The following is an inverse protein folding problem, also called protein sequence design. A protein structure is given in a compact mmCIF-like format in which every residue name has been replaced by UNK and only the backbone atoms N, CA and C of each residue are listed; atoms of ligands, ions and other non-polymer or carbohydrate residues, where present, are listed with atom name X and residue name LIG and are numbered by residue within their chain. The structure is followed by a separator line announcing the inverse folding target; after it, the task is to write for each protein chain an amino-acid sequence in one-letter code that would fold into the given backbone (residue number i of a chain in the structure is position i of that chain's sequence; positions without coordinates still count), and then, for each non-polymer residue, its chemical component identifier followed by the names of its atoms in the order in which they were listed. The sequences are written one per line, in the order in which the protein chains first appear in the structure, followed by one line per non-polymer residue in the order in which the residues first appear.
data_IF_684391951534
#
_entry.id   IF_684391951534
#
_cell.length_a   1.000
_cell.length_b   1.000
_cell.length_c   1.000
_cell.angle_alpha   90.00
_cell.angle_beta   90.00
_cell.angle_gamma   90.00
#
_symmetry.space_group_name_H-M   'P 1'
#
loop_
_entity.id
_entity.type
_entity.pdbx_description
1 polymer ?
#
# COMPACT_ATOMS: atom_id res chain seq x y z
N UNK A 1 0.09 -56.90 1.23
CA UNK A 1 -1.20 -56.91 0.42
C UNK A 1 -1.87 -56.01 1.57
N UNK A 2 -1.97 -54.38 1.49
CA UNK A 2 -2.82 -53.74 2.42
C UNK A 2 -3.84 -53.17 2.01
N UNK A 3 -4.53 -53.50 3.24
CA UNK A 3 -6.11 -53.21 3.39
C UNK A 3 -6.72 -51.69 2.82
N UNK A 4 -7.03 -51.16 2.13
CA UNK A 4 -7.16 -49.95 1.54
C UNK A 4 -8.61 -49.31 2.48
N UNK A 5 -8.09 -48.07 3.10
CA UNK A 5 -9.21 -47.08 4.20
C UNK A 5 -9.27 -46.46 3.11
N UNK A 6 -10.28 -46.78 2.88
CA UNK A 6 -11.26 -45.38 1.82
C UNK A 6 -11.91 -44.18 2.84
N UNK A 7 -11.43 -42.91 2.50
CA UNK A 7 -11.74 -41.85 3.49
C UNK A 7 -12.65 -40.86 2.43
N UNK A 8 -13.98 -41.12 3.06
CA UNK A 8 -15.25 -40.50 3.20
C UNK A 8 -15.08 -38.97 2.71
N UNK A 9 -15.05 -38.10 1.82
CA UNK A 9 -14.95 -36.71 1.92
C UNK A 9 -16.92 -36.70 2.10
N UNK A 10 -17.46 -35.93 3.53
CA UNK A 10 -18.84 -35.47 3.58
C UNK A 10 -18.64 -33.80 3.23
N UNK A 11 -19.08 -33.41 1.23
CA UNK A 11 -19.40 -32.27 1.44
C UNK A 11 -20.79 -31.81 1.75
N UNK A 12 -20.65 -30.98 2.80
CA UNK A 12 -21.34 -30.22 3.64
C UNK A 12 -22.20 -28.75 2.70
N UNK A 13 -23.16 -29.22 1.93
CA UNK A 13 -23.80 -28.60 1.34
C UNK A 13 -24.30 -27.68 1.75
N UNK A 14 -23.96 -26.01 1.75
CA UNK A 14 -24.42 -24.87 2.67
C UNK A 14 -25.29 -23.91 1.84
N UNK A 15 -26.55 -24.92 1.78
CA UNK A 15 -28.05 -24.25 1.40
C UNK A 15 -28.31 -22.61 2.16
N UNK A 16 -28.14 -21.62 1.08
CA UNK A 16 -28.37 -20.16 1.70
C UNK A 16 -30.05 -19.91 0.77
N UNK A 17 -31.02 -20.63 2.05
CA UNK A 17 -32.35 -19.32 2.04
C UNK A 17 -32.05 -18.10 2.15
N UNK A 18 -32.22 -17.43 0.46
CA UNK A 18 -32.92 -16.29 0.52
C UNK A 18 -34.54 -15.49 0.56
N UNK A 19 -34.59 -15.12 1.90
CA UNK A 19 -36.06 -14.87 1.69
C UNK A 19 -36.41 -13.16 1.55
N UNK A 20 -36.90 -13.11 0.38
CA UNK A 20 -37.26 -12.09 -0.48
C UNK A 20 -38.74 -11.57 -0.47
N UNK A 21 -39.50 -10.68 0.98
CA UNK A 21 -40.25 -10.11 0.64
C UNK A 21 -40.91 -9.21 -0.33
N UNK A 22 -41.89 -9.76 -0.66
CA UNK A 22 -42.62 -9.09 -2.32
C UNK A 22 -42.92 -7.85 -1.74
N UNK A 23 -42.80 -7.04 -3.20
CA UNK A 23 -43.69 -6.03 -3.60
C UNK A 23 -43.79 -6.24 -5.24
N UNK A 24 -44.82 -6.67 -5.87
CA UNK A 24 -44.86 -6.05 -7.06
C UNK A 24 -44.05 -5.70 -8.71
N UNK A 25 -44.01 -6.00 -9.56
CA UNK A 25 -44.94 -7.04 -10.71
C UNK A 25 -44.70 -6.50 -11.93
N UNK A 26 -44.67 -7.09 -12.85
CA UNK A 26 -44.65 -7.21 -14.32
C UNK A 26 -44.15 -8.22 -15.19
N UNK A 27 -45.20 -9.07 -15.46
CA UNK A 27 -44.54 -9.76 -16.64
C UNK A 27 -43.97 -10.02 -18.06
N UNK A 28 -43.51 -10.77 -18.10
CA UNK A 28 -42.96 -11.39 -19.79
C UNK A 28 -41.53 -11.86 -20.04
N UNK A 29 -41.57 -13.36 -20.25
CA UNK A 29 -41.36 -14.34 -21.23
C UNK A 29 -39.71 -14.42 -21.25
N UNK A 30 -38.92 -15.48 -20.74
CA UNK A 30 -39.07 -17.14 -21.07
C UNK A 30 -38.35 -17.39 -22.64
N UNK A 31 -36.92 -16.98 -22.13
CA UNK A 31 -36.06 -18.26 -23.46
C UNK A 31 -35.33 -18.97 -22.63
N UNK A 32 -35.53 -20.14 -22.24
CA UNK A 32 -35.02 -21.62 -21.76
C UNK A 32 -33.73 -21.80 -22.91
N UNK A 33 -32.64 -21.89 -22.73
CA UNK A 33 -31.44 -22.91 -23.16
C UNK A 33 -30.86 -23.97 -22.72
N UNK A 34 -30.88 -25.00 -22.76
CA UNK A 34 -30.54 -25.99 -21.88
C UNK A 34 -29.35 -26.39 -22.59
N UNK A 35 -28.49 -26.63 -21.43
CA UNK A 35 -26.90 -27.11 -21.72
C UNK A 35 -26.68 -28.51 -22.50
N UNK A 36 -25.89 -28.38 -23.43
CA UNK A 36 -25.74 -30.03 -24.31
C UNK A 36 -24.33 -30.68 -23.63
N UNK A 37 -25.02 -31.78 -23.11
CA UNK A 37 -23.90 -32.72 -23.05
C UNK A 37 -22.48 -33.09 -23.29
N UNK A 38 -21.62 -33.65 -22.34
CA UNK A 38 -20.35 -33.47 -23.02
C UNK A 38 -20.52 -35.20 -23.47
N UNK A 39 -19.36 -35.86 -25.00
CA UNK A 39 -19.38 -37.10 -25.26
C UNK A 39 -17.79 -37.56 -24.97
N UNK A 40 -17.11 -38.45 -24.26
CA UNK A 40 -15.94 -38.54 -24.24
C UNK A 40 -15.00 -39.15 -25.29
N UNK A 41 -13.59 -39.40 -25.17
CA UNK A 41 -12.68 -40.26 -26.09
C UNK A 41 -12.43 -40.52 -27.05
N UNK A 42 -11.06 -39.63 -27.09
CA UNK A 42 -9.73 -40.73 -27.72
C UNK A 42 -8.64 -39.76 -27.81
N UNK A 43 -7.35 -40.87 -27.63
CA UNK A 43 -5.98 -40.69 -27.35
C UNK A 43 -5.41 -40.57 -28.70
N UNK A 44 -3.80 -39.73 -28.91
CA UNK A 44 -3.27 -39.46 -29.74
C UNK A 44 -3.00 -38.55 -30.49
N UNK A 45 -1.74 -37.64 -30.66
CA UNK A 45 -0.75 -37.58 -30.91
C UNK A 45 0.28 -36.50 -31.05
N UNK A 46 1.45 -36.30 -31.26
CA UNK A 46 2.22 -35.01 -32.20
C UNK A 46 2.26 -33.85 -31.64
N UNK A 47 3.42 -33.33 -32.02
CA UNK A 47 4.06 -32.60 -31.85
C UNK A 47 4.09 -31.80 -33.50
N UNK A 48 4.12 -29.92 -33.16
CA UNK A 48 4.45 -29.23 -34.16
C UNK A 48 4.43 -27.69 -33.28
N UNK A 49 5.68 -26.96 -34.05
CA UNK A 49 6.09 -25.47 -33.32
C UNK A 49 4.80 -24.83 -33.88
N UNK A 50 4.44 -23.40 -33.83
CA UNK A 50 4.82 -21.90 -34.58
C UNK A 50 4.22 -20.59 -34.71
N UNK A 51 4.03 -19.70 -34.00
CA UNK A 51 3.99 -18.77 -34.76
C UNK A 51 2.03 -18.12 -34.51
N UNK A 52 2.19 -16.62 -33.54
CA UNK A 52 1.36 -15.68 -33.51
C UNK A 52 1.39 -14.90 -34.80
N UNK A 53 0.66 -14.17 -35.60
CA UNK A 53 0.62 -12.61 -35.18
C UNK A 53 -0.67 -12.30 -35.11
N UNK A 54 -0.75 -11.12 -33.90
CA UNK A 54 -1.69 -9.85 -33.87
C UNK A 54 -2.43 -9.71 -34.38
N UNK A 55 -3.83 -9.51 -33.57
CA UNK A 55 -4.96 -8.71 -33.75
C UNK A 55 -5.83 -7.68 -32.86
N UNK A 56 -5.27 -6.60 -32.80
CA UNK A 56 -5.64 -5.65 -31.70
C UNK A 56 -7.18 -5.36 -31.94
N UNK A 57 -7.63 -5.59 -30.99
CA UNK A 57 -9.53 -5.50 -30.86
C UNK A 57 -9.33 -4.67 -29.93
N UNK A 58 -9.98 -3.25 -30.50
CA UNK A 58 -10.57 -1.58 -30.24
C UNK A 58 -11.91 -2.04 -29.89
N UNK A 59 -12.11 -2.22 -28.39
CA UNK A 59 -13.52 -1.94 -27.87
C UNK A 59 -14.23 -0.94 -27.87
N UNK A 60 -14.87 -0.73 -28.69
CA UNK A 60 -15.71 0.73 -29.02
C UNK A 60 -17.15 0.65 -28.42
N UNK A 61 -17.64 1.19 -27.01
CA UNK A 61 -18.37 1.09 -26.23
C UNK A 61 -19.75 1.68 -26.99
N UNK A 62 -20.87 0.99 -27.70
CA UNK A 62 -21.80 1.23 -28.62
C UNK A 62 -22.80 1.83 -27.57
N UNK A 63 -23.03 3.04 -27.12
CA UNK A 63 -24.67 3.08 -26.75
C UNK A 63 -25.85 3.16 -27.45
N UNK A 64 -26.47 2.06 -27.03
CA UNK A 64 -27.95 1.72 -27.70
C UNK A 64 -28.82 2.86 -27.00
N UNK A 65 -29.35 4.09 -27.26
CA UNK A 65 -30.53 4.88 -27.92
C UNK A 65 -31.66 3.97 -28.05
N UNK A 66 -32.36 4.03 -27.21
CA UNK A 66 -34.17 3.42 -27.31
C UNK A 66 -34.40 4.77 -28.17
N UNK A 67 -35.01 4.39 -29.62
CA UNK A 67 -35.85 5.04 -29.77
C UNK A 67 -36.69 4.02 -31.17
N UNK A 68 -37.73 3.43 -30.81
CA UNK A 68 -38.29 2.77 -32.25
C UNK A 68 -39.33 3.68 -32.91
N UNK A 69 -39.15 3.82 -34.34
CA UNK A 69 -40.11 3.52 -35.46
C UNK A 69 -39.47 3.01 -36.29
N UNK A 70 -39.79 1.47 -36.89
CA UNK A 70 -39.86 0.75 -38.23
C UNK A 70 -40.51 2.08 -39.13
N UNK A 71 -39.87 2.27 -40.57
CA UNK A 71 -40.62 2.02 -41.72
C UNK A 71 -39.49 1.73 -43.08
N UNK A 72 -39.89 1.21 -44.08
CA UNK A 72 -39.72 -0.10 -44.65
C UNK A 72 -39.48 0.41 -46.22
N UNK A 73 -38.01 0.94 -46.13
CA UNK A 73 -37.64 0.55 -47.41
C UNK A 73 -35.88 0.93 -47.86
N UNK A 74 -35.36 -0.37 -48.03
CA UNK A 74 -33.95 -0.81 -48.31
C UNK A 74 -32.72 0.62 -49.42
N UNK A 75 -32.62 1.75 -49.02
CA UNK A 75 -31.97 2.44 -49.89
C UNK A 75 -31.10 3.24 -49.13
N UNK A 76 -29.86 2.75 -49.28
CA UNK A 76 -28.93 3.48 -48.50
C UNK A 76 -28.78 5.05 -49.42
N UNK A 77 -28.75 6.08 -48.71
CA UNK A 77 -28.22 7.50 -48.89
C UNK A 77 -27.32 7.95 -47.75
N UNK A 78 -26.19 8.70 -48.65
CA UNK A 78 -25.18 9.41 -47.77
C UNK A 78 -25.96 10.74 -48.13
N UNK A 79 -26.17 11.03 -46.42
CA UNK A 79 -26.28 12.99 -46.24
C UNK A 79 -25.21 13.53 -45.76
N UNK A 80 -24.06 13.98 -46.53
CA UNK A 80 -23.42 15.26 -45.53
C UNK A 80 -24.35 16.11 -45.41
N UNK A 81 -24.09 16.76 -44.35
CA UNK A 81 -24.66 17.93 -44.12
C UNK A 81 -23.52 19.00 -44.07
N UNK A 82 -23.53 19.70 -45.43
CA UNK A 82 -22.52 20.98 -45.90
C UNK A 82 -23.69 22.04 -44.82
N UNK A 83 -22.99 23.01 -43.47
CA UNK A 83 -23.14 23.72 -43.55
C UNK A 83 -22.56 25.50 -43.63
N UNK A 84 -22.62 25.97 -44.52
CA UNK A 84 -22.16 27.14 -45.12
C UNK A 84 -22.04 28.22 -44.02
N UNK A 85 -21.28 28.80 -43.57
CA UNK A 85 -21.35 29.92 -42.48
C UNK A 85 -21.99 31.04 -43.32
N UNK A 86 -23.00 32.18 -43.45
CA UNK A 86 -22.97 33.28 -43.42
C UNK A 86 -22.80 34.02 -42.54
N UNK A 87 -22.81 35.39 -42.21
CA UNK A 87 -22.70 36.44 -41.21
C UNK A 87 -24.28 36.83 -41.29
N UNK A 88 -24.52 36.96 -39.63
CA UNK A 88 -25.58 37.58 -39.61
C UNK A 88 -27.11 36.69 -39.14
N UNK A 89 -26.85 35.54 -38.09
CA UNK A 89 -28.22 36.04 -37.13
C UNK A 89 -27.74 35.52 -35.42
N UNK A 90 -27.99 36.65 -34.96
CA UNK A 90 -28.20 37.15 -33.20
C UNK A 90 -29.33 36.19 -32.79
N UNK A 91 -28.55 35.64 -31.65
CA UNK A 91 -29.25 35.28 -30.19
C UNK A 91 -30.05 33.73 -30.70
N UNK A 92 -29.28 32.19 -30.17
CA UNK A 92 -30.39 31.51 -29.84
C UNK A 92 -29.32 30.84 -28.78
N UNK A 93 -29.88 30.48 -27.18
CA UNK A 93 -29.28 29.95 -25.96
C UNK A 93 -29.21 28.33 -26.39
N UNK A 94 -28.44 27.89 -25.99
CA UNK A 94 -28.01 26.45 -25.87
C UNK A 94 -27.92 25.94 -24.52
N UNK A 95 -29.11 25.29 -24.07
CA UNK A 95 -28.95 24.24 -23.11
C UNK A 95 -28.27 23.48 -23.22
N UNK A 96 -26.23 23.06 -22.74
CA UNK A 96 -26.36 22.06 -22.64
C UNK A 96 -25.13 22.05 -21.86
N UNK A 97 -24.32 22.97 -22.06
CA UNK A 97 -22.83 23.84 -21.26
C UNK A 97 -23.29 24.33 -20.10
N UNK A 98 -23.57 24.87 -19.22
CA UNK A 98 -23.15 26.06 -18.20
C UNK A 98 -21.46 26.34 -17.74
N UNK A 99 -20.84 26.81 -18.78
CA UNK A 99 -19.71 27.58 -19.08
C UNK A 99 -19.31 28.95 -19.64
N UNK A 100 -19.07 30.05 -18.83
CA UNK A 100 -18.94 31.43 -19.42
C UNK A 100 -17.62 31.36 -20.21
N UNK A 101 -17.50 31.43 -21.23
CA UNK A 101 -16.16 32.06 -21.90
C UNK A 101 -16.45 33.36 -21.88
N UNK A 102 -15.17 34.16 -21.48
CA UNK A 102 -15.31 35.73 -21.98
C UNK A 102 -14.19 35.59 -23.17
N UNK A 103 -14.77 36.61 -23.65
CA UNK A 103 -13.72 37.42 -24.86
C UNK A 103 -13.45 38.47 -24.72
N UNK A 104 -12.95 39.50 -24.24
CA UNK A 104 -12.36 40.70 -25.34
C UNK A 104 -12.90 41.78 -25.89
N UNK A 105 -12.94 42.95 -24.85
CA UNK A 105 -12.41 44.17 -26.02
C UNK A 105 -12.77 45.13 -26.79
N UNK A 106 -13.52 45.98 -26.21
CA UNK A 106 -13.45 47.52 -26.73
C UNK A 106 -13.46 48.42 -25.98
N UNK A 107 -12.50 49.35 -26.72
CA UNK A 107 -11.98 50.88 -26.37
C UNK A 107 -13.23 51.88 -25.87
N UNK A 108 -12.97 52.42 -24.81
CA UNK A 108 -14.32 53.56 -25.01
C UNK A 108 -12.64 54.23 -23.58
N UNK A 109 -12.99 55.66 -24.45
CA UNK A 109 -12.19 56.94 -24.12
C UNK A 109 -12.71 57.47 -22.85
N UNK A 110 -11.61 58.44 -22.09
CA UNK A 110 -12.04 58.78 -20.77
C UNK A 110 -12.91 59.70 -20.42
N UNK A 111 -13.59 59.68 -19.29
CA UNK A 111 -14.18 61.00 -19.32
C UNK A 111 -14.12 60.30 -17.18
N UNK A 112 -13.88 61.78 -16.74
CA UNK A 112 -13.74 61.79 -15.26
C UNK A 112 -14.34 62.61 -14.13
N UNK A 113 -15.52 61.87 -13.30
CA UNK A 113 -15.77 62.68 -12.30
C UNK A 113 -15.40 62.01 -11.00
N UNK A 114 -15.76 62.77 -10.11
CA UNK A 114 -15.09 63.40 -8.70
C UNK A 114 -15.32 62.30 -7.72
N UNK A 115 -14.08 62.27 -6.85
CA UNK A 115 -14.00 61.51 -5.79
C UNK A 115 -15.35 61.58 -4.66
N UNK A 116 -15.89 60.62 -4.75
CA UNK A 116 -16.65 60.13 -3.71
C UNK A 116 -16.69 59.49 -2.71
N UNK A 117 -16.00 59.32 -0.97
CA UNK A 117 -16.08 58.49 -0.35
C UNK A 117 -17.38 57.38 -0.12
N UNK A 118 -17.55 56.58 -0.28
CA UNK A 118 -18.08 55.15 0.38
C UNK A 118 -17.90 53.59 -0.71
N UNK A 119 -16.58 53.37 -0.05
CA UNK A 119 -16.56 51.98 -0.74
C UNK A 119 -17.67 50.75 -0.22
N UNK A 120 -18.70 50.25 -0.57
CA UNK A 120 -19.12 49.22 -0.69
C UNK A 120 -18.60 48.24 -0.08
N UNK A 121 -18.41 47.53 1.67
CA UNK A 121 -18.11 46.57 1.80
C UNK A 121 -18.10 45.25 0.98
N UNK A 122 -16.90 45.15 -0.04
CA UNK A 122 -16.89 43.84 -0.05
C UNK A 122 -17.00 42.74 0.78
N UNK A 123 -17.73 41.77 1.19
CA UNK A 123 -17.68 40.79 1.83
C UNK A 123 -16.24 39.79 1.81
N UNK A 124 -15.17 40.00 3.03
CA UNK A 124 -14.15 40.23 2.83
C UNK A 124 -14.53 38.79 2.20
N UNK A 125 -14.06 37.94 1.60
CA UNK A 125 -14.07 36.61 1.14
C UNK A 125 -12.91 35.80 1.51
N UNK A 126 -12.63 36.10 3.35
CA UNK A 126 -11.99 35.06 3.76
C UNK A 126 -11.89 33.53 3.46
N UNK A 127 -10.82 33.51 2.77
CA UNK A 127 -10.16 32.36 1.98
C UNK A 127 -10.25 31.32 2.57
N UNK A 128 -11.29 30.29 2.85
CA UNK A 128 -11.58 29.48 3.79
C UNK A 128 -9.94 28.68 3.96
N UNK A 129 -9.29 28.88 5.06
CA UNK A 129 -8.28 28.29 5.26
C UNK A 129 -8.85 26.49 5.74
N UNK A 130 -8.69 25.87 4.45
CA UNK A 130 -8.79 24.44 4.51
C UNK A 130 -8.33 24.36 5.76
N UNK A 131 -9.01 23.97 6.53
CA UNK A 131 -8.71 23.17 8.31
C UNK A 131 -7.41 22.08 7.98
N UNK A 132 -6.47 21.96 7.60
CA UNK A 132 -5.55 20.74 7.90
C UNK A 132 -5.78 19.90 8.99
N UNK A 133 -6.05 18.62 9.02
CA UNK A 133 -5.95 17.40 9.78
C UNK A 133 -5.27 16.87 10.11
N UNK A 134 -4.05 16.28 11.08
CA UNK A 134 -2.69 15.45 11.21
C UNK A 134 -3.41 14.26 11.15
N UNK A 135 -3.35 13.38 10.65
CA UNK A 135 -3.62 11.76 10.68
C UNK A 135 -2.44 10.93 10.84
N UNK A 136 -2.95 9.86 11.71
CA UNK A 136 -2.07 8.69 11.52
C UNK A 136 -2.68 7.60 11.00
N UNK A 137 -1.79 6.28 10.41
CA UNK A 137 -1.96 5.36 10.32
C UNK A 137 -1.18 3.91 10.15
N UNK A 138 -1.28 2.98 10.38
CA UNK A 138 -0.66 1.57 10.81
C UNK A 138 -1.11 0.85 9.91
N UNK A 139 0.31 0.21 9.35
CA UNK A 139 0.35 -0.83 8.35
C UNK A 139 0.80 -1.77 8.64
N UNK A 140 1.08 -2.74 7.70
CA UNK A 140 1.50 -3.99 7.27
C UNK A 140 2.02 -4.20 5.86
N UNK A 141 2.67 -4.81 5.63
CA UNK A 141 3.42 -4.79 4.10
C UNK A 141 3.85 -6.29 4.21
N UNK A 142 3.84 -7.10 2.67
CA UNK A 142 4.68 -7.88 2.27
C UNK A 142 5.55 -6.81 1.69
N UNK A 143 7.05 -6.73 1.75
CA UNK A 143 7.94 -5.91 1.35
C UNK A 143 8.77 -6.18 0.06
N UNK A 144 8.06 -7.68 -0.22
CA UNK A 144 9.32 -8.68 -1.29
C UNK A 144 9.33 -7.93 -2.69
N UNK A 145 8.19 -7.40 -3.08
CA UNK A 145 8.21 -6.88 -4.61
C UNK A 145 8.56 -5.37 -4.40
N UNK A 146 8.63 -4.75 -3.74
CA UNK A 146 9.40 -3.13 -3.52
C UNK A 146 10.28 -2.84 -2.87
N UNK A 147 11.50 -1.56 -3.65
CA UNK A 147 12.41 -1.08 -3.39
C UNK A 147 12.16 -0.33 -1.86
N UNK A 148 11.53 -0.93 -0.55
CA UNK A 148 11.39 -0.63 0.82
C UNK A 148 10.54 0.45 0.59
N UNK A 149 10.28 1.43 1.77
CA UNK A 149 9.71 2.13 2.33
C UNK A 149 9.84 3.44 1.20
N UNK A 150 10.77 4.04 1.43
CA UNK A 150 11.03 5.47 1.29
C UNK A 150 10.43 5.68 -0.32
N UNK A 151 9.61 6.70 -0.61
CA UNK A 151 9.46 6.75 -2.11
C UNK A 151 10.56 7.53 -3.07
N UNK A 152 10.80 6.92 -3.98
CA UNK A 152 12.17 7.00 -4.46
C UNK A 152 11.55 7.92 -6.20
N UNK A 153 12.02 7.54 -7.22
CA UNK A 153 11.55 8.03 -8.69
C UNK A 153 9.92 7.51 -8.67
N UNK A 154 9.14 8.13 -9.44
CA UNK A 154 7.94 7.33 -10.15
C UNK A 154 8.12 6.08 -10.37
N UNK A 155 9.09 5.27 -11.02
CA UNK A 155 9.13 3.97 -11.95
C UNK A 155 9.30 2.96 -10.87
N UNK A 156 9.93 3.63 -9.62
CA UNK A 156 10.27 2.13 -8.61
C UNK A 156 9.16 2.21 -7.40
N UNK A 157 8.62 1.26 -7.41
CA UNK A 157 7.62 0.20 -6.97
C UNK A 157 7.93 0.62 -5.56
N UNK A 158 7.47 1.61 -4.57
CA UNK A 158 7.94 1.70 -2.86
C UNK A 158 6.41 1.35 -2.11
N UNK A 159 6.64 1.05 -0.89
CA UNK A 159 5.58 1.29 0.35
C UNK A 159 5.08 2.49 0.66
N UNK A 160 5.75 3.79 0.23
CA UNK A 160 5.15 4.97 0.69
C UNK A 160 4.71 5.45 -0.92
N UNK A 161 5.10 4.90 -1.97
CA UNK A 161 4.36 5.56 -3.14
C UNK A 161 3.17 4.84 -3.72
N UNK A 162 2.84 3.63 -2.97
CA UNK A 162 1.71 2.91 -3.09
C UNK A 162 0.81 3.60 -2.14
N UNK A 163 0.90 3.80 -1.18
CA UNK A 163 1.09 4.51 0.12
C UNK A 163 -0.38 6.32 0.14
N UNK A 164 0.88 6.76 -0.74
CA UNK A 164 0.55 8.23 -0.83
C UNK A 164 -0.14 8.34 -1.88
N UNK A 165 -0.41 7.44 -2.94
CA UNK A 165 -1.16 7.04 -4.06
C UNK A 165 -2.59 6.98 -3.56
N UNK A 166 -2.52 6.05 -2.68
CA UNK A 166 -4.02 5.27 -2.45
C UNK A 166 -4.89 6.20 -1.43
N UNK A 167 -3.87 7.68 -0.56
CA UNK A 167 -4.61 8.81 0.52
C UNK A 167 -5.01 9.69 -0.53
N UNK A 168 -4.18 9.68 -1.55
CA UNK A 168 -4.47 10.96 -2.32
C UNK A 168 -6.28 10.56 -3.44
N UNK A 169 -6.21 9.79 -3.42
CA UNK A 169 -7.84 9.04 -4.26
C UNK A 169 -8.59 8.81 -3.08
N UNK A 170 -8.09 8.80 -1.65
CA UNK A 170 -9.07 8.57 -0.47
C UNK A 170 -9.56 9.84 -0.39
N UNK A 171 -8.64 10.95 -0.62
CA UNK A 171 -8.84 12.33 0.73
C UNK A 171 -8.83 13.38 -0.57
N UNK A 172 -8.84 12.88 -1.59
CA UNK A 172 -8.95 14.16 -3.24
C UNK A 172 -8.10 14.81 -3.10
N UNK A 173 -7.07 14.63 -2.31
CA UNK A 173 -5.43 15.72 -1.84
C UNK A 173 -4.67 15.23 -2.36
N UNK A 174 -3.54 16.25 -2.71
CA UNK A 174 -2.09 15.49 -2.40
C UNK A 174 -1.88 15.02 -1.22
N UNK A 175 -1.19 14.19 -0.92
CA UNK A 175 -0.95 13.76 0.52
C UNK A 175 0.12 13.03 0.24
N UNK A 176 1.62 13.48 1.05
CA UNK A 176 2.67 12.68 1.44
C UNK A 176 2.85 12.45 2.67
N UNK A 177 3.24 11.10 2.97
CA UNK A 177 2.82 9.95 4.31
C UNK A 177 4.84 10.53 4.83
N UNK A 178 5.13 10.62 6.52
CA UNK A 178 6.46 10.46 6.86
C UNK A 178 6.14 9.26 7.86
N UNK A 179 7.17 8.13 7.14
CA UNK A 179 7.01 6.94 8.12
C UNK A 179 7.88 7.06 9.05
N UNK A 180 7.41 6.11 10.37
CA UNK A 180 8.38 5.65 11.61
C UNK A 180 9.53 5.61 11.50
N UNK A 181 9.79 4.04 10.40
CA UNK A 181 11.03 3.57 10.06
C UNK A 181 11.20 3.59 8.64
N UNK A 182 12.22 3.75 8.50
CA UNK A 182 12.73 3.18 7.02
C UNK A 182 13.25 1.59 6.97
N UNK A 183 12.48 1.33 5.92
CA UNK A 183 12.39 -0.88 5.56
C UNK A 183 13.64 -0.39 4.54
N UNK A 184 14.27 -1.52 4.30
CA UNK A 184 14.83 -2.12 3.06
C UNK A 184 13.99 -2.30 1.98
N UNK A 185 14.74 -2.53 0.66
CA UNK A 185 14.13 -3.42 -0.30
C UNK A 185 14.00 -4.27 -0.02
N UNK A 186 12.72 -5.64 -0.21
CA UNK A 186 12.62 -7.14 0.55
C UNK A 186 11.89 -6.87 1.99
N UNK A 187 12.23 -6.28 3.31
CA UNK A 187 11.92 -5.58 4.38
C UNK A 187 10.32 -5.51 4.42
N UNK A 188 9.88 -6.42 5.55
CA UNK A 188 8.18 -6.86 5.67
C UNK A 188 7.94 -5.97 6.79
N UNK A 189 6.86 -5.46 7.02
CA UNK A 189 6.63 -4.78 7.87
C UNK A 189 4.86 -5.47 8.79
N UNK A 190 4.82 -6.04 10.47
CA UNK A 190 3.38 -5.60 11.07
C UNK A 190 2.71 -4.58 11.47
N UNK A 191 3.59 -3.17 11.97
CA UNK A 191 3.26 -2.51 12.76
C UNK A 191 4.13 -1.05 12.28
N UNK A 192 4.13 -1.00 10.65
CA UNK A 192 4.56 0.50 10.31
C UNK A 192 3.38 1.35 10.73
N UNK A 193 4.03 3.00 11.27
CA UNK A 193 2.94 3.82 11.53
C UNK A 193 3.92 4.87 10.51
N UNK A 194 2.90 5.42 9.98
CA UNK A 194 2.84 6.66 9.15
C UNK A 194 2.32 7.65 9.86
N UNK A 195 2.33 8.90 9.45
CA UNK A 195 1.44 10.01 9.73
C UNK A 195 1.59 11.54 8.16
N UNK A 196 0.47 11.65 8.67
CA UNK A 196 0.21 12.60 6.95
C UNK A 196 -0.65 13.90 7.41
N UNK A 197 -0.74 14.85 6.73
CA UNK A 197 -1.65 15.83 6.67
C UNK A 197 -2.87 15.92 5.81
N UNK A 198 -3.74 16.14 5.98
CA UNK A 198 -4.83 15.99 5.05
C UNK A 198 -5.84 17.48 5.38
N UNK A 199 -6.73 17.50 3.95
CA UNK A 199 -7.90 19.05 4.01
C UNK A 199 -9.04 17.99 5.29
N UNK A 200 -9.52 19.17 6.19
CA UNK A 200 -10.49 18.37 6.64
C UNK A 200 -12.16 18.24 6.22
N UNK A 201 -12.36 17.10 5.67
CA UNK A 201 -13.33 17.15 4.79
C UNK A 201 -14.94 17.06 6.07
N UNK A 202 -14.59 17.75 7.22
CA UNK A 202 -15.60 18.11 7.84
C UNK A 202 -16.36 19.53 7.49
N UNK A 203 -15.93 20.10 6.52
CA UNK A 203 -16.35 21.78 6.26
C UNK A 203 -17.19 21.93 5.65
N UNK A 204 -17.78 21.18 4.68
CA UNK A 204 -18.70 21.51 3.81
C UNK A 204 -19.57 19.99 3.22
N UNK A 205 -19.48 19.06 3.44
CA UNK A 205 -20.74 18.09 2.84
C UNK A 205 -21.20 17.28 4.32
N UNK A 206 -22.67 17.24 4.03
CA UNK A 206 -23.50 15.92 4.22
C UNK A 206 -22.87 14.19 4.60
N UNK A 207 -21.28 14.07 4.13
CA UNK A 207 -20.79 12.91 4.14
C UNK A 207 -19.93 13.44 4.94
N UNK A 208 -20.05 12.76 5.89
CA UNK A 208 -18.65 12.41 6.64
C UNK A 208 -18.04 11.43 6.56
N UNK A 209 -16.33 11.63 5.88
CA UNK A 209 -15.51 10.69 5.80
C UNK A 209 -15.15 10.63 7.18
N UNK A 210 -15.50 9.59 7.82
CA UNK A 210 -14.51 9.10 9.43
C UNK A 210 -13.99 8.31 9.08
N UNK A 211 -12.82 8.09 10.49
CA UNK A 211 -11.62 7.29 10.29
C UNK A 211 -12.30 5.76 9.93
N UNK A 212 -13.02 5.59 10.18
CA UNK A 212 -13.30 4.15 9.69
C UNK A 212 -14.03 4.19 8.17
N UNK A 213 -14.69 5.10 7.58
CA UNK A 213 -14.96 5.04 5.91
C UNK A 213 -13.39 5.03 5.47
N UNK A 214 -12.60 6.32 6.11
CA UNK A 214 -11.21 6.73 5.05
C UNK A 214 -10.35 5.12 5.15
N UNK A 215 -10.28 4.29 6.48
CA UNK A 215 -9.77 2.99 6.47
C UNK A 215 -10.53 2.29 5.83
N UNK A 216 -11.84 1.84 5.64
CA UNK A 216 -12.45 1.01 4.82
C UNK A 216 -12.01 1.03 2.94
N UNK A 217 -12.24 2.83 2.41
CA UNK A 217 -11.03 3.00 1.13
C UNK A 217 -10.19 2.57 0.80
N UNK A 218 -9.33 3.09 1.80
CA UNK A 218 -8.11 2.76 1.59
C UNK A 218 -7.77 0.94 1.35
N UNK A 219 -8.44 0.44 2.31
CA UNK A 219 -8.25 -1.42 2.15
C UNK A 219 -8.81 -1.90 0.53
N UNK A 220 -9.22 -1.28 0.03
CA UNK A 220 -9.98 -1.44 -0.81
C UNK A 220 -9.26 -1.09 -2.38
N UNK A 221 -8.29 0.17 -2.16
CA UNK A 221 -7.36 0.78 -2.82
C UNK A 221 -5.97 0.51 -2.71
N UNK A 222 -5.81 0.03 -1.81
CA UNK A 222 -3.95 -0.12 -1.21
C UNK A 222 -4.06 -1.66 -2.31
N UNK A 223 -2.57 -1.92 -2.67
CA UNK A 223 -2.38 -3.21 -3.36
C UNK A 223 -2.49 -4.82 -2.13
N UNK A 224 -3.04 -5.81 -2.71
CA UNK A 224 -2.98 -6.61 -1.80
C UNK A 224 -1.43 -6.92 -0.87
N UNK A 225 -0.33 -6.69 -0.88
CA UNK A 225 0.70 -6.90 -0.38
C UNK A 225 0.85 -5.88 0.86
N UNK A 226 -0.32 -4.57 0.83
CA UNK A 226 -0.13 -3.74 1.42
C UNK A 226 -1.80 -3.42 2.44
N UNK A 227 -1.53 -3.77 3.82
CA UNK A 227 -3.10 -3.46 4.90
C UNK A 227 -2.79 -2.25 5.54
N UNK A 228 -3.74 -1.46 5.72
CA UNK A 228 -3.54 -0.46 6.33
C UNK A 228 -5.05 -1.17 7.21
N UNK A 229 -4.03 -1.57 8.68
CA UNK A 229 -4.38 -1.69 9.95
C UNK A 229 -5.33 -1.34 10.74
N UNK A 230 -4.95 -0.31 10.98
CA UNK A 230 -5.72 1.36 11.79
C UNK A 230 -5.43 2.49 11.11
N UNK A 231 -6.13 3.75 11.29
CA UNK A 231 -6.28 5.08 11.22
C UNK A 231 -6.97 5.78 11.75
N UNK A 232 -6.37 6.73 11.90
CA UNK A 232 -7.14 7.74 13.22
C UNK A 232 -6.26 9.38 12.75
N UNK A 233 -7.15 10.15 13.38
CA UNK A 233 -7.00 11.65 13.86
C UNK A 233 -5.10 11.34 14.81
N UNK A 234 -4.40 12.28 14.86
CA UNK A 234 -3.20 12.34 15.42
C UNK A 234 -3.09 13.16 16.60
N UNK A 235 -2.58 13.30 17.66
CA UNK A 235 -2.66 14.24 18.67
C UNK A 235 -1.88 15.37 18.34
N UNK A 236 -2.20 16.49 18.32
CA UNK A 236 -1.54 17.61 18.44
C UNK A 236 -0.02 17.45 18.63
N UNK A 237 1.23 17.96 17.20
CA UNK A 237 2.46 17.73 17.56
C UNK A 237 3.15 16.14 17.38
N UNK A 238 1.70 15.40 16.68
CA UNK A 238 2.40 14.19 16.44
C UNK A 238 3.36 14.09 15.73
N UNK A 239 4.67 12.74 15.70
CA UNK A 239 5.23 12.92 14.35
C UNK A 239 5.57 10.96 14.70
N UNK A 240 5.34 10.75 13.33
CA UNK A 240 5.48 9.15 13.82
C UNK A 240 6.69 8.50 14.20
N UNK A 241 7.95 8.86 13.51
CA UNK A 241 9.40 9.04 13.97
C UNK A 241 9.89 9.70 15.05
N UNK A 242 9.60 10.54 15.47
CA UNK A 242 10.36 11.61 16.31
C UNK A 242 9.42 10.90 18.17
N UNK A 243 8.62 10.97 17.89
CA UNK A 243 7.52 10.68 18.96
C UNK A 243 7.61 9.03 19.28
N UNK A 244 8.24 8.62 18.52
CA UNK A 244 8.19 6.81 18.69
C UNK A 244 9.64 6.62 19.97
N UNK A 245 8.52 5.86 20.98
CA UNK A 245 9.78 5.17 22.02
C UNK A 245 10.86 4.29 21.91
N UNK A 246 10.31 3.09 21.21
CA UNK A 246 11.09 1.97 20.66
C UNK A 246 10.55 1.56 19.44
N UNK A 247 11.40 0.40 18.90
CA UNK A 247 10.99 0.09 17.66
C UNK A 247 11.45 -1.54 17.65
N UNK A 248 10.37 -2.45 17.38
CA UNK A 248 10.62 -3.59 17.78
C UNK A 248 10.69 -4.37 16.17
N UNK A 249 11.85 -4.99 15.92
CA UNK A 249 12.07 -6.05 14.40
C UNK A 249 11.93 -7.16 15.48
N UNK A 250 12.00 -8.48 14.07
CA UNK A 250 12.26 -9.50 14.33
C UNK A 250 12.84 -9.93 12.70
N UNK A 251 13.55 -11.12 13.06
CA UNK A 251 14.27 -11.82 11.81
C UNK A 251 14.03 -13.40 11.97
N UNK A 252 13.67 -13.52 11.15
CA UNK A 252 13.15 -15.23 10.80
C UNK A 252 14.41 -16.22 9.92
N UNK A 253 14.90 -17.34 10.47
CA UNK A 253 15.65 -18.00 10.21
C UNK A 253 15.11 -19.38 10.11
N UNK A 254 15.49 -19.91 9.23
CA UNK A 254 15.79 -21.59 8.75
C UNK A 254 16.85 -22.31 8.91
N UNK A 255 16.67 -23.61 9.95
CA UNK A 255 17.69 -24.43 9.41
C UNK A 255 17.82 -25.63 8.28
N UNK A 256 16.17 -25.76 8.20
CA UNK A 256 16.09 -26.62 7.14
C UNK A 256 16.59 -26.41 5.68
N UNK A 257 16.92 -27.37 5.06
CA UNK A 257 17.71 -27.24 3.44
C UNK A 257 16.56 -26.76 2.65
N UNK A 258 15.31 -26.91 2.72
CA UNK A 258 14.31 -26.41 2.12
C UNK A 258 13.24 -25.70 2.78
N UNK A 259 12.54 -24.95 2.56
CA UNK A 259 11.56 -24.66 3.10
C UNK A 259 9.91 -24.11 2.33
N UNK A 260 9.16 -24.52 2.34
CA UNK A 260 7.76 -24.35 2.05
C UNK A 260 7.82 -22.76 1.20
N UNK A 261 7.48 -22.82 -0.37
CA UNK A 261 6.92 -21.70 -0.81
C UNK A 261 6.43 -20.56 -0.28
N UNK A 262 5.64 -20.85 0.72
CA UNK A 262 4.96 -20.01 1.50
C UNK A 262 5.63 -19.03 2.79
N UNK A 263 6.83 -19.78 2.95
CA UNK A 263 7.79 -19.53 4.03
C UNK A 263 9.25 -18.84 3.38
N UNK A 264 9.45 -19.08 2.15
CA UNK A 264 10.80 -18.64 1.53
C UNK A 264 10.96 -16.62 0.99
N UNK A 265 9.75 -16.44 1.06
CA UNK A 265 9.48 -15.04 1.13
C UNK A 265 9.85 -13.97 2.95
N UNK A 266 9.89 -14.77 3.78
CA UNK A 266 9.85 -14.90 5.25
C UNK A 266 11.08 -14.95 5.76
N UNK A 267 11.90 -16.59 5.72
CA UNK A 267 12.58 -16.44 6.15
C UNK A 267 14.22 -16.49 5.78
N UNK A 268 15.22 -16.24 6.29
CA UNK A 268 16.50 -17.00 5.82
C UNK A 268 16.70 -18.66 5.93
N UNK A 269 17.41 -18.74 4.74
CA UNK A 269 17.58 -20.22 5.06
C UNK A 269 19.18 -20.35 5.02
N UNK A 270 19.51 -20.75 6.48
CA UNK A 270 20.80 -20.88 7.07
C UNK A 270 21.44 -22.13 7.17
N UNK A 271 21.46 -23.17 7.01
CA UNK A 271 21.32 -24.62 7.41
C UNK A 271 21.56 -24.73 8.77
N UNK A 272 22.11 -25.51 9.40
CA UNK A 272 22.98 -25.76 10.41
C UNK A 272 23.59 -24.68 11.21
N UNK A 273 23.29 -24.31 12.70
CA UNK A 273 23.78 -23.20 13.53
C UNK A 273 23.90 -23.66 14.98
N UNK A 274 24.92 -23.36 15.68
CA UNK A 274 25.31 -23.34 16.97
C UNK A 274 24.48 -22.61 17.56
N UNK A 275 23.49 -22.80 18.18
CA UNK A 275 22.14 -22.31 19.18
C UNK A 275 23.17 -21.58 20.20
N UNK A 276 23.74 -22.24 21.13
CA UNK A 276 24.47 -21.85 21.63
C UNK A 276 25.91 -21.18 21.83
N UNK A 277 26.23 -21.29 20.68
CA UNK A 277 26.93 -20.24 20.50
C UNK A 277 26.41 -18.81 20.20
N UNK A 278 24.92 -18.58 19.14
CA UNK A 278 24.41 -17.35 19.21
C UNK A 278 23.92 -16.90 20.46
N UNK A 279 23.43 -17.92 21.38
CA UNK A 279 23.12 -17.15 22.57
C UNK A 279 23.90 -16.66 23.31
N UNK A 280 25.32 -17.49 23.59
CA UNK A 280 26.34 -17.09 24.57
C UNK A 280 26.65 -15.08 23.80
N UNK A 281 26.79 -15.26 22.40
CA UNK A 281 26.94 -13.80 21.68
C UNK A 281 25.69 -12.51 22.10
N UNK A 282 24.50 -13.01 21.75
CA UNK A 282 23.34 -12.51 22.14
C UNK A 282 23.67 -11.82 23.92
N UNK A 283 23.82 -12.42 24.98
CA UNK A 283 23.91 -12.29 26.17
C UNK A 283 25.27 -11.14 26.23
N UNK A 284 26.57 -11.34 25.17
CA UNK A 284 27.13 -10.50 25.72
C UNK A 284 26.22 -8.92 25.03
N UNK A 285 25.73 -8.85 23.78
CA UNK A 285 25.33 -7.80 23.33
C UNK A 285 23.92 -7.10 24.16
N UNK A 286 22.84 -8.51 24.56
CA UNK A 286 21.26 -7.89 24.79
C UNK A 286 21.58 -6.77 26.05
N UNK A 287 20.78 -5.97 26.26
CA UNK A 287 20.67 -4.83 27.24
C UNK A 287 21.91 -3.76 28.03
N UNK A 288 22.80 -4.35 27.03
CA UNK A 288 23.87 -3.32 27.76
C UNK A 288 24.37 -2.11 26.81
N UNK A 289 24.73 -0.87 27.19
CA UNK A 289 25.14 0.25 26.82
C UNK A 289 26.33 -0.12 25.64
N UNK A 290 26.41 -0.26 24.68
CA UNK A 290 27.45 -0.14 24.04
C UNK A 290 27.56 0.19 22.40
N UNK A 291 28.42 0.26 22.00
CA UNK A 291 28.75 0.77 20.75
C UNK A 291 28.78 -0.17 19.56
N UNK A 292 27.24 0.15 19.07
CA UNK A 292 27.08 -0.98 17.74
C UNK A 292 27.61 -0.52 16.42
N UNK A 293 28.76 0.26 16.23
CA UNK A 293 29.02 0.78 14.90
C UNK A 293 29.23 -0.11 14.15
N UNK A 294 29.93 -1.94 14.55
CA UNK A 294 30.90 -2.71 13.68
C UNK A 294 29.13 -3.19 13.09
N UNK A 295 28.01 -2.78 13.73
CA UNK A 295 26.55 -3.29 12.75
C UNK A 295 26.07 -2.29 11.70
N UNK A 296 26.79 -1.09 11.89
CA UNK A 296 26.65 -0.30 10.53
C UNK A 296 27.29 -0.31 9.57
N UNK A 297 26.99 0.07 7.92
CA UNK A 297 27.88 0.09 6.82
C UNK A 297 28.77 1.52 6.78
N UNK A 298 29.31 2.03 8.15
CA UNK A 298 30.16 2.78 8.28
C UNK A 298 29.78 4.42 7.62
N UNK A 299 31.23 5.01 8.32
CA UNK A 299 30.68 6.33 7.80
C UNK A 299 30.67 7.03 6.77
N UNK A 300 31.00 5.97 5.41
CA UNK A 300 30.80 6.76 4.69
C UNK A 300 29.84 6.34 3.43
N UNK A 301 29.23 5.55 4.21
CA UNK A 301 26.99 5.49 3.89
C UNK A 301 26.64 6.56 4.12
N UNK A 302 25.97 7.71 3.25
CA UNK A 302 25.24 8.78 3.28
C UNK A 302 23.85 9.06 3.67
N UNK A 303 23.47 7.68 4.13
CA UNK A 303 22.29 7.22 5.40
C UNK A 303 23.31 6.48 6.73
N UNK A 304 24.70 6.61 7.23
CA UNK A 304 25.04 6.55 8.24
C UNK A 304 24.84 7.80 9.38
N UNK A 305 23.80 8.19 10.04
CA UNK A 305 23.88 9.18 10.80
C UNK A 305 23.17 8.81 12.01
N UNK A 306 23.37 8.84 13.57
CA UNK A 306 22.94 9.09 14.50
C UNK A 306 24.14 8.50 16.02
N UNK A 307 23.78 8.41 17.13
CA UNK A 307 24.77 8.22 18.03
C UNK A 307 24.75 6.41 17.86
N UNK A 308 26.05 5.78 17.88
CA UNK A 308 26.06 4.40 17.55
C UNK A 308 25.99 4.08 19.16
N UNK A 309 26.30 4.39 20.10
CA UNK A 309 26.31 4.29 21.57
C UNK A 309 24.64 3.75 21.88
N UNK A 310 24.29 2.46 22.13
CA UNK A 310 22.69 2.91 22.61
C UNK A 310 22.89 1.39 23.13
N UNK A 311 21.40 1.05 23.29
CA UNK A 311 21.05 -0.25 24.59
C UNK A 311 20.04 -0.97 23.63
N UNK A 312 20.09 -2.29 22.94
CA UNK A 312 19.54 -3.09 22.38
C UNK A 312 19.38 -3.95 23.13
N UNK A 313 17.97 -4.74 23.56
CA UNK A 313 17.57 -5.77 23.71
C UNK A 313 17.36 -6.70 22.63
N UNK A 314 17.93 -8.10 22.65
CA UNK A 314 17.86 -9.28 21.90
C UNK A 314 17.54 -10.19 22.36
N UNK A 315 16.87 -11.35 21.79
CA UNK A 315 16.04 -12.33 22.46
C UNK A 315 16.13 -13.29 21.14
N UNK A 316 16.60 -14.31 20.99
CA UNK A 316 16.35 -15.49 20.18
C UNK A 316 15.59 -16.83 20.86
N UNK A 317 14.49 -17.07 19.90
CA UNK A 317 13.82 -18.04 20.09
C UNK A 317 13.50 -18.95 19.53
N UNK A 318 13.59 -20.61 20.06
CA UNK A 318 13.43 -21.24 18.55
C UNK A 318 11.34 -21.86 18.19
N UNK A 319 11.21 -21.79 17.28
CA UNK A 319 9.66 -21.19 16.96
C UNK A 319 9.81 -22.99 16.26
N UNK A 320 9.63 -23.91 16.40
CA UNK A 320 9.89 -25.89 16.06
C UNK A 320 11.35 -26.06 15.86
N UNK A 321 10.98 -27.12 15.13
CA UNK A 321 12.41 -28.05 14.94
C UNK A 321 13.64 -27.51 14.41
N UNK A 322 13.42 -26.33 13.37
CA UNK A 322 14.64 -25.77 12.12
C UNK A 322 14.26 -24.66 12.15
N UNK A 323 13.18 -23.72 12.93
CA UNK A 323 12.78 -22.80 12.67
C UNK A 323 13.38 -21.37 14.05
N UNK A 324 13.84 -19.94 14.00
CA UNK A 324 14.63 -19.50 14.59
C UNK A 324 13.71 -17.95 14.24
N UNK A 325 13.65 -17.30 15.36
CA UNK A 325 13.02 -16.24 15.49
C UNK A 325 13.75 -15.26 16.42
N UNK A 326 14.55 -14.28 15.80
CA UNK A 326 15.53 -13.46 17.16
C UNK A 326 14.68 -11.94 16.79
N UNK A 327 13.85 -11.62 17.81
CA UNK A 327 13.61 -10.22 17.82
C UNK A 327 14.70 -9.16 18.68
N UNK A 328 14.90 -7.99 18.04
CA UNK A 328 15.42 -7.04 18.22
C UNK A 328 14.83 -5.62 18.66
N UNK A 329 14.86 -4.93 19.96
CA UNK A 329 14.22 -3.79 20.50
C UNK A 329 15.22 -2.88 20.66
N UNK A 330 14.74 -1.52 20.34
CA UNK A 330 15.80 -0.55 21.09
C UNK A 330 14.68 0.92 20.36
N UNK A 331 15.25 2.27 21.31
CA UNK A 331 14.70 3.41 20.85
C UNK A 331 14.85 3.85 19.44
N UNK A 332 16.46 3.29 18.55
CA UNK A 332 16.99 3.76 17.58
C UNK A 332 18.08 2.71 16.61
N UNK A 333 17.42 2.23 16.19
CA UNK A 333 18.42 1.15 15.09
C UNK A 333 19.65 2.31 13.99
N UNK A 334 20.56 2.11 13.70
CA UNK A 334 21.40 2.69 12.82
C UNK A 334 21.14 1.75 11.25
N UNK A 335 21.68 2.49 10.31
CA UNK A 335 21.04 2.33 9.35
C UNK A 335 21.62 0.48 8.77
N UNK A 336 20.65 -0.21 8.14
CA UNK A 336 21.15 -1.58 7.93
C UNK A 336 21.53 -2.35 9.56
N UNK A 337 21.73 -1.97 10.39
CA UNK A 337 21.85 -2.20 11.82
C UNK A 337 21.49 -3.78 12.11
N UNK A 338 20.00 -3.86 12.35
CA UNK A 338 19.23 -5.53 12.43
C UNK A 338 19.78 -6.27 11.85
N UNK A 339 19.72 -6.29 10.36
CA UNK A 339 20.45 -7.26 9.17
C UNK A 339 21.97 -7.59 9.63
N UNK A 340 22.65 -6.33 9.77
CA UNK A 340 24.15 -6.93 10.46
C UNK A 340 24.44 -7.53 11.69
N UNK A 341 23.81 -7.06 12.61
CA UNK A 341 23.58 -7.94 13.87
C UNK A 341 23.31 -9.47 13.30
N UNK A 342 22.28 -9.50 13.13
CA UNK A 342 21.80 -11.40 12.71
C UNK A 342 22.87 -11.88 11.79
N UNK A 343 23.32 -11.00 10.62
CA UNK A 343 24.35 -11.65 10.15
C UNK A 343 25.96 -11.85 10.93
N UNK A 344 26.09 -10.85 11.75
CA UNK A 344 27.14 -11.50 12.66
C UNK A 344 26.73 -12.66 13.66
N UNK A 345 25.55 -13.09 14.21
CA UNK A 345 25.14 -13.88 15.06
C UNK A 345 25.10 -15.02 14.41
N UNK A 346 23.98 -14.43 12.87
CA UNK A 346 24.91 -16.16 12.31
C UNK A 346 25.91 -17.11 11.54
N UNK A 347 27.10 -16.01 11.62
CA UNK A 347 28.76 -16.52 11.34
C UNK A 347 29.02 -16.70 12.42
N UNK A 348 28.61 -16.30 13.68
CA UNK A 348 29.00 -16.96 15.11
C UNK A 348 28.57 -18.38 14.97
N UNK A 349 27.14 -18.35 14.57
CA UNK A 349 25.97 -19.67 14.40
C UNK A 349 26.89 -20.76 13.73
N UNK A 350 27.76 -20.40 12.73
CA UNK A 350 28.97 -21.26 11.50
C UNK A 350 29.42 -21.29 12.70
N UNK A 351 30.52 -20.72 13.38
CA UNK A 351 31.71 -21.14 14.07
C UNK A 351 32.78 -19.89 13.38
N UNK A 352 32.14 -19.12 12.51
CA UNK A 352 33.05 -18.30 11.71
C UNK A 352 33.77 -16.94 12.44
N UNK A 353 33.08 -16.59 13.17
CA UNK A 353 33.19 -15.71 14.46
C UNK A 353 33.07 -15.86 15.46
N UNK A 354 33.95 -15.70 16.59
CA UNK A 354 33.96 -16.00 18.06
C UNK A 354 32.51 -15.37 18.46
N UNK A 355 31.71 -15.57 19.15
CA UNK A 355 30.81 -15.10 20.29
C UNK A 355 31.64 -13.81 20.97
N UNK A 356 32.75 -13.82 21.68
CA UNK A 356 33.56 -12.67 22.06
C UNK A 356 33.74 -12.05 21.55
N UNK A 357 32.67 -10.90 21.43
CA UNK A 357 33.64 -9.79 21.31
C UNK A 357 32.90 -9.12 19.72
N UNK A 358 31.81 -9.83 19.48
CA UNK A 358 31.00 -9.64 17.77
C UNK A 358 30.85 -8.10 17.68
N UNK A 359 30.64 -7.14 18.80
CA UNK A 359 30.76 -5.39 19.13
C UNK A 359 31.53 -5.06 18.62
N UNK A 360 33.04 -5.84 18.77
CA UNK A 360 34.23 -5.01 18.25
C UNK A 360 34.90 -5.68 17.04
N UNK A 361 33.96 -6.51 16.31
CA UNK A 361 34.90 -7.42 15.34
C UNK A 361 34.90 -6.67 13.73
N UNK A 362 35.50 -6.45 13.34
CA UNK A 362 35.78 -5.87 11.80
C UNK A 362 34.82 -5.77 10.82
N UNK A 363 33.75 -4.75 10.51
CA UNK A 363 32.65 -4.33 9.80
C UNK A 363 32.69 -5.31 8.51
N UNK A 364 33.87 -5.75 7.93
CA UNK A 364 34.32 -6.75 6.79
C UNK A 364 33.37 -7.87 6.70
N UNK A 365 33.86 -8.36 8.16
CA UNK A 365 33.68 -10.23 8.31
C UNK A 365 31.97 -10.35 8.61
N UNK A 366 31.13 -8.92 9.38
CA UNK A 366 30.08 -9.00 9.14
C UNK A 366 28.81 -8.64 8.00
N UNK A 367 28.13 -9.88 7.63
CA UNK A 367 27.85 -9.78 6.30
C UNK A 367 26.61 -9.29 6.62
N UNK A 368 25.71 -8.13 5.55
CA UNK A 368 24.22 -8.10 5.49
C UNK A 368 23.64 -9.23 5.67
N UNK A 369 22.36 -9.68 6.06
CA UNK A 369 21.47 -10.74 6.48
C UNK A 369 20.40 -10.50 4.84
N UNK A 370 20.17 -11.31 4.69
CA UNK A 370 19.36 -11.11 3.43
C UNK A 370 17.84 -10.09 4.12
N UNK A 371 17.11 -9.35 2.94
CA UNK A 371 15.97 -8.49 3.24
C UNK A 371 14.94 -9.60 4.11
N UNK A 372 14.66 -10.33 3.38
CA UNK A 372 13.42 -11.42 3.70
C UNK A 372 13.09 -11.79 4.95
N UNK A 373 14.14 -12.36 5.47
CA UNK A 373 13.76 -12.59 7.04
C UNK A 373 13.42 -11.35 8.26
N UNK A 374 13.67 -10.13 7.92
CA UNK A 374 13.68 -8.98 8.37
C UNK A 374 12.16 -8.46 8.57
N UNK A 375 11.34 -8.21 9.50
CA UNK A 375 10.02 -7.76 9.68
C UNK A 375 10.23 -6.52 10.84
N UNK A 376 9.46 -5.33 10.31
CA UNK A 376 9.19 -4.26 11.43
C UNK A 376 8.30 -5.27 12.40
N UNK A 377 8.24 -5.23 13.17
CA UNK A 377 7.23 -5.38 14.18
C UNK A 377 6.09 -4.66 14.65
N UNK A 378 6.50 -3.56 15.28
CA UNK A 378 5.81 -2.46 16.19
C UNK A 378 6.80 -1.28 16.05
N UNK A 379 6.45 -0.57 16.22
CA UNK A 379 6.40 1.08 16.61
C UNK A 379 6.07 1.14 18.15
N UNK A 380 6.54 1.53 18.69
CA UNK A 380 5.64 1.85 20.27
C UNK A 380 6.01 3.26 21.10
N UNK A 381 4.69 4.26 21.25
CA UNK A 381 4.07 5.29 21.55
C UNK A 381 4.31 5.38 22.99
N UNK A 382 4.63 7.06 23.73
CA UNK A 382 4.76 6.64 25.05
C UNK A 382 3.23 7.40 25.40
N UNK A 383 1.97 6.91 24.48
CA UNK A 383 0.86 7.43 24.46
C UNK A 383 0.16 6.90 23.50
N UNK A 384 -1.03 6.74 23.77
CA UNK A 384 -2.08 5.65 22.78
C UNK A 384 -2.44 6.70 21.80
N UNK A 385 -2.23 5.49 20.53
CA UNK A 385 -2.57 6.55 19.19
C UNK A 385 -4.19 6.69 19.11
N UNK A 386 -5.22 5.24 19.80
CA UNK A 386 -6.26 5.44 20.02
C UNK A 386 -6.93 6.46 20.61
N UNK A 387 -7.96 7.47 20.18
CA UNK A 387 -8.76 8.54 20.74
C UNK A 387 -9.62 7.29 21.42
N UNK A 388 -9.69 7.37 23.00
CA UNK A 388 -10.88 6.32 23.55
C UNK A 388 -11.66 8.32 23.58
N UNK A 389 -12.82 7.52 22.57
CA UNK A 389 -13.52 8.71 22.71
C UNK A 389 -14.69 8.30 23.28
N UNK A 390 -14.57 9.68 24.59
CA UNK A 390 -15.59 9.69 25.37
C UNK A 390 -16.63 9.95 25.37
#
# INVERSE_FOLDING_TARGET
MPEANKVTYLVRALVASCSCFSATGCFGTGHFWKPIAARPGSEEGDTAQDTYPGASRIFGCLIRGKDSRRMPDGRARRQGCLADWGPDTLAASCNVCGCACWVGAARIRALRPPAMDASPEVPEQTSGASCVELWWLRLAYDGTDYAGWQKQSEEVRTIQGEVDKALALVFRSSIRTVGASRTDSGVHAQGQVCHFEAPSLWANSNSRLDAAAALRRLRLTLPKAILAVELGLAPSGFHSRLSAAKKQYSYRLSMASLVMPFEARRCWICGDLNLDAMQKAIDELSGKEMDYSAFSTGENDPDYHGPTVKTVDISLQVDGPDKILIRAESERFLYKMVRRLVGGLVEVGKGRLEASGLESADRRQIPTAPPEGLSLEEVMYPFSLKEDRM
#
